data_IF_779559850944
#
_entry.id   IF_779559850944
#
_cell.length_a   1.000
_cell.length_b   1.000
_cell.length_c   1.000
_cell.angle_alpha   90.00
_cell.angle_beta   90.00
_cell.angle_gamma   90.00
#
_symmetry.space_group_name_H-M   'P 1'
#
loop_
_entity.id
_entity.type
_entity.pdbx_description
1 polymer ?
#
# COMPACT_ATOMS: atom_id res chain seq x y z
N UNK A 1 18.75 -12.50 -10.80
CA UNK A 1 17.80 -11.57 -10.84
C UNK A 1 16.69 -11.74 -9.52
N UNK A 2 16.67 -11.04 -8.93
CA UNK A 2 16.07 -11.26 -7.40
C UNK A 2 14.24 -10.79 -7.85
N UNK A 3 13.44 -11.57 -7.52
CA UNK A 3 12.03 -11.70 -7.07
C UNK A 3 11.66 -10.32 -7.13
N UNK A 4 10.94 -9.62 -7.76
CA UNK A 4 10.15 -8.63 -7.19
C UNK A 4 10.54 -7.59 -7.75
N UNK A 5 11.56 -7.66 -8.75
CA UNK A 5 12.18 -6.27 -9.53
C UNK A 5 11.58 -5.85 -10.23
N UNK A 6 10.51 -5.72 -10.56
CA UNK A 6 9.52 -5.56 -12.02
C UNK A 6 9.28 -4.24 -11.88
N UNK A 7 9.39 -2.86 -12.59
CA UNK A 7 8.95 -1.66 -12.49
C UNK A 7 7.28 -2.06 -12.99
N UNK A 8 6.94 -1.13 -12.20
CA UNK A 8 5.07 -1.20 -12.53
C UNK A 8 5.05 -0.06 -12.15
N UNK A 9 3.65 0.65 -12.91
CA UNK A 9 2.91 2.22 -12.03
C UNK A 9 1.61 2.09 -11.23
N UNK A 10 2.07 2.77 -10.21
CA UNK A 10 1.38 2.81 -8.92
C UNK A 10 0.34 4.18 -9.49
N UNK A 11 -0.82 3.88 -8.94
CA UNK A 11 -1.41 5.24 -8.94
C UNK A 11 -1.85 5.82 -7.48
N UNK A 12 -1.91 7.36 -7.07
CA UNK A 12 -2.13 7.89 -5.60
C UNK A 12 -3.49 8.70 -5.99
N UNK A 13 -3.99 8.64 -4.99
CA UNK A 13 -5.58 9.75 -4.46
C UNK A 13 -4.93 11.23 -4.51
N UNK A 14 -5.54 12.02 -5.22
CA UNK A 14 -5.03 13.39 -4.88
C UNK A 14 -4.58 14.10 -3.10
N UNK A 15 -5.38 13.22 -2.37
CA UNK A 15 -5.14 13.36 -1.00
C UNK A 15 -3.42 13.04 -0.98
N UNK A 16 -2.99 11.80 -0.85
CA UNK A 16 -1.91 11.17 -1.00
C UNK A 16 -1.06 11.87 -1.71
N UNK A 17 -1.44 12.37 -3.10
CA UNK A 17 -0.16 13.26 -3.67
C UNK A 17 0.17 14.19 -2.88
N UNK A 18 -1.31 15.21 -2.17
CA UNK A 18 -0.72 16.14 -1.77
C UNK A 18 -0.07 16.31 -0.45
N UNK A 19 -0.20 14.90 0.40
CA UNK A 19 1.03 15.07 1.23
C UNK A 19 2.03 14.37 1.00
N UNK A 20 2.39 13.39 0.12
CA UNK A 20 3.40 13.53 -0.43
C UNK A 20 4.32 14.50 -1.06
N UNK A 21 3.64 15.36 -1.76
CA UNK A 21 4.21 17.23 -2.15
C UNK A 21 4.58 17.62 -1.16
N UNK A 22 4.08 17.71 0.17
CA UNK A 22 3.92 18.38 1.47
C UNK A 22 5.43 18.21 2.08
N UNK A 23 5.76 16.38 2.15
CA UNK A 23 6.66 15.44 2.74
C UNK A 23 7.32 16.00 1.62
N UNK A 24 7.81 16.05 0.33
CA UNK A 24 9.05 16.13 -0.20
C UNK A 24 9.71 17.66 -0.06
N UNK A 25 8.50 18.89 0.46
CA UNK A 25 8.89 20.09 0.48
C UNK A 25 9.65 20.24 2.14
N UNK A 26 9.57 19.22 2.71
CA UNK A 26 9.96 19.17 4.33
C UNK A 26 11.29 18.57 4.20
N UNK A 27 11.75 17.67 3.35
CA UNK A 27 12.77 16.78 3.13
C UNK A 27 14.23 17.81 3.03
N UNK A 28 15.60 17.25 3.49
CA UNK A 28 16.34 17.85 3.06
C UNK A 28 16.66 17.19 1.58
N UNK A 29 16.24 16.23 0.89
CA UNK A 29 16.75 15.46 -0.34
C UNK A 29 15.99 16.40 -1.77
N UNK A 30 16.95 17.03 -2.10
CA UNK A 30 16.77 17.92 -2.82
C UNK A 30 16.99 17.74 -4.20
N UNK A 31 17.84 16.56 -4.61
CA UNK A 31 18.57 15.74 -5.71
C UNK A 31 17.49 14.48 -6.12
N UNK A 32 17.47 14.83 -7.44
CA UNK A 32 16.37 13.66 -7.74
C UNK A 32 16.87 12.22 -7.70
N UNK A 33 18.32 12.33 -7.70
CA UNK A 33 19.32 10.62 -7.68
C UNK A 33 18.91 10.09 -6.16
N UNK A 34 18.21 11.24 -5.38
CA UNK A 34 18.70 10.37 -3.88
C UNK A 34 17.28 9.95 -3.52
N UNK A 35 17.24 8.92 -2.53
CA UNK A 35 16.11 7.96 -2.47
C UNK A 35 14.90 9.27 -2.18
N UNK A 36 13.79 9.03 -2.24
CA UNK A 36 12.45 9.75 -1.96
C UNK A 36 12.08 9.61 -0.40
N UNK A 37 12.78 8.77 0.22
CA UNK A 37 12.19 8.07 1.16
C UNK A 37 13.81 7.62 2.24
N UNK A 38 14.69 9.04 2.82
CA UNK A 38 15.92 8.50 2.98
C UNK A 38 16.01 7.74 4.43
N UNK A 39 16.88 6.96 4.71
CA UNK A 39 17.13 6.11 5.66
C UNK A 39 17.68 7.31 6.92
N UNK A 40 17.96 6.73 8.04
CA UNK A 40 18.60 7.85 8.96
C UNK A 40 20.09 7.64 8.85
N UNK A 41 20.53 7.31 8.41
CA UNK A 41 22.09 6.72 8.23
C UNK A 41 22.54 7.55 7.08
N UNK A 42 21.83 7.80 6.00
CA UNK A 42 21.97 8.90 5.53
C UNK A 42 21.09 9.62 4.12
N UNK A 43 21.00 10.93 3.88
CA UNK A 43 20.10 10.80 2.73
C UNK A 43 20.46 10.33 1.40
N UNK A 44 21.50 9.54 1.12
CA UNK A 44 22.00 9.47 0.04
C UNK A 44 21.53 7.87 -0.05
N UNK A 45 20.89 7.03 0.85
CA UNK A 45 20.71 5.81 1.02
C UNK A 45 19.04 5.52 1.12
N UNK A 46 18.30 4.75 0.69
CA UNK A 46 16.98 4.82 0.58
C UNK A 46 16.83 3.78 2.01
N UNK A 47 15.76 3.08 2.15
CA UNK A 47 15.30 1.67 3.10
C UNK A 47 15.90 0.58 1.95
N UNK A 48 16.41 -0.66 2.70
CA UNK A 48 16.24 -1.69 2.02
C UNK A 48 14.96 -2.61 2.81
N UNK A 49 14.53 -3.30 2.33
CA UNK A 49 13.09 -4.40 2.72
C UNK A 49 13.13 -4.49 3.99
N UNK A 50 13.90 -4.65 5.01
CA UNK A 50 14.12 -5.35 5.97
C UNK A 50 14.02 -4.42 7.26
N UNK A 51 15.22 -3.32 6.57
CA UNK A 51 14.89 -1.84 7.53
C UNK A 51 13.76 -0.97 7.46
N UNK A 52 12.77 -1.03 6.54
CA UNK A 52 11.35 -0.43 6.08
C UNK A 52 10.39 -1.55 6.85
N UNK A 53 11.00 -2.80 6.96
CA UNK A 53 9.46 -3.29 7.69
C UNK A 53 9.96 -2.86 8.67
N UNK A 54 11.09 -2.96 9.82
CA UNK A 54 11.38 -2.64 11.00
C UNK A 54 10.59 -1.06 11.08
N UNK A 55 11.02 -0.57 10.67
CA UNK A 55 10.97 1.12 10.58
C UNK A 55 9.38 1.47 10.80
N UNK A 56 8.59 0.32 9.68
CA UNK A 56 6.82 0.44 10.12
C UNK A 56 6.30 -0.51 11.38
N UNK A 57 6.87 -1.60 11.79
CA UNK A 57 6.58 -2.24 13.02
C UNK A 57 7.06 -1.36 14.36
N UNK A 58 8.27 -0.28 14.32
CA UNK A 58 8.17 0.52 15.62
C UNK A 58 7.21 1.54 15.45
N UNK A 59 6.81 2.13 14.13
CA UNK A 59 5.81 3.01 14.06
C UNK A 59 4.30 2.68 14.58
N UNK A 60 3.88 1.21 13.93
CA UNK A 60 2.68 0.30 14.57
C UNK A 60 2.74 0.88 16.12
N UNK A 61 3.95 0.06 16.51
CA UNK A 61 3.78 -0.34 18.04
C UNK A 61 3.95 1.12 18.62
N UNK A 62 4.27 2.30 18.22
CA UNK A 62 4.11 3.78 18.83
C UNK A 62 2.98 3.76 19.03
N UNK A 63 1.93 3.79 17.96
CA UNK A 63 1.01 3.89 17.53
C UNK A 63 -0.37 3.24 18.41
N UNK A 64 0.43 2.09 19.20
CA UNK A 64 -0.50 1.58 19.99
C UNK A 64 -1.11 -0.08 19.28
N UNK A 65 -0.64 -0.03 18.17
CA UNK A 65 -1.41 -0.99 17.43
C UNK A 65 -0.35 -2.66 17.25
N UNK A 66 -0.29 -3.28 18.47
CA UNK A 66 0.46 -4.16 18.70
C UNK A 66 0.13 -5.72 17.51
N UNK A 67 1.24 -6.00 17.28
CA UNK A 67 1.16 -7.07 16.05
C UNK A 67 0.91 -6.11 14.68
N UNK A 68 0.90 -5.33 14.61
CA UNK A 68 0.88 -4.78 12.87
C UNK A 68 2.05 -4.74 12.16
N UNK A 69 2.08 -4.67 11.18
CA UNK A 69 3.56 -4.94 10.17
C UNK A 69 3.31 -3.99 8.69
N UNK A 70 4.38 -4.22 8.13
CA UNK A 70 4.06 -3.40 6.75
C UNK A 70 3.01 -3.82 6.05
N UNK A 71 3.01 -5.01 6.11
CA UNK A 71 1.63 -5.83 5.47
C UNK A 71 0.06 -5.30 5.68
N UNK A 72 -0.24 -5.03 7.50
CA UNK A 72 -0.90 -4.37 7.81
C UNK A 72 -1.82 -2.99 6.79
N UNK A 73 -0.90 -2.06 6.91
CA UNK A 73 -1.50 -1.16 5.69
C UNK A 73 -2.15 -1.56 4.77
N UNK A 74 -1.38 -2.55 3.83
CA UNK A 74 -1.67 -3.20 2.52
C UNK A 74 -2.60 -3.97 2.50
N UNK A 75 -2.94 -4.75 3.90
CA UNK A 75 -4.30 -5.67 3.65
C UNK A 75 -5.58 -4.71 4.29
N UNK A 76 -5.02 -3.89 4.90
CA UNK A 76 -6.52 -2.46 4.79
C UNK A 76 -6.97 -2.15 3.82
N UNK A 77 -5.90 -1.72 2.88
CA UNK A 77 -5.97 -0.69 1.76
C UNK A 77 -7.35 -1.51 1.01
N UNK A 78 -7.01 -2.74 0.91
CA UNK A 78 -7.34 -3.55 -0.36
C UNK A 78 -8.49 -4.31 0.39
N UNK A 79 -9.03 -4.59 1.57
CA UNK A 79 -9.86 -4.93 1.43
C UNK A 79 -10.88 -3.57 2.15
N UNK A 80 -10.60 -2.49 2.53
CA UNK A 80 -10.98 -1.08 2.43
C UNK A 80 -11.93 -0.58 1.01
N UNK A 81 -11.11 -1.40 -0.02
CA UNK A 81 -11.61 -1.02 -1.74
C UNK A 81 -12.60 -2.34 -1.91
N UNK A 82 -12.39 -3.59 -1.44
CA UNK A 82 -12.88 -4.67 -1.78
C UNK A 82 -14.28 -4.38 -0.94
N UNK A 83 -14.69 -3.91 -0.09
CA UNK A 83 -15.77 -3.69 1.30
C UNK A 83 -16.49 -2.80 0.19
N UNK A 84 -15.77 -1.62 -0.75
CA UNK A 84 -16.58 -0.50 -1.50
C UNK A 84 -16.99 -1.17 -2.64
N UNK A 85 -16.82 -1.96 -2.92
CA UNK A 85 -17.30 -2.77 -3.81
C UNK A 85 -16.56 -2.52 -5.51
N UNK A 86 -14.82 -2.64 -5.08
CA UNK A 86 -14.25 -2.39 -6.25
C UNK A 86 -14.01 -3.82 -6.77
N UNK A 87 -14.19 -3.60 -8.18
CA UNK A 87 -14.06 -5.70 -8.79
C UNK A 87 -12.73 -5.60 -8.41
N UNK A 88 -12.80 -7.17 -8.65
CA UNK A 88 -11.63 -7.78 -7.97
C UNK A 88 -10.26 -7.88 -9.37
N UNK A 89 -10.14 -7.68 -10.47
CA UNK A 89 -9.06 -7.35 -11.19
C UNK A 89 -8.73 -6.10 -11.23
N UNK A 90 -9.65 -5.09 -10.67
CA UNK A 90 -9.30 -3.54 -10.35
C UNK A 90 -7.83 -3.90 -8.99
N UNK A 91 -8.88 -4.53 -7.86
CA UNK A 91 -7.74 -5.24 -6.96
C UNK A 91 -6.97 -5.59 -6.94
N UNK A 92 -6.77 -6.45 -7.98
CA UNK A 92 -5.12 -7.46 -8.11
C UNK A 92 -4.43 -6.50 -8.90
N UNK A 93 -5.01 -5.81 -10.10
CA UNK A 93 -3.52 -4.88 -10.61
C UNK A 93 -3.08 -3.53 -9.39
N UNK A 94 -4.21 -3.11 -8.49
CA UNK A 94 -3.24 -2.25 -7.60
C UNK A 94 -2.56 -2.80 -6.35
N UNK A 95 -2.83 -4.07 -6.28
CA UNK A 95 -1.92 -4.71 -5.54
C UNK A 95 -0.52 -5.57 -6.16
N UNK A 96 -1.07 -5.70 -7.45
CA UNK A 96 0.09 -6.23 -8.02
C UNK A 96 0.61 -7.44 -8.05
N UNK A 97 -0.80 -8.00 -7.85
CA UNK A 97 -0.51 -10.11 -7.16
C UNK A 97 -0.59 -9.89 -8.99
N UNK A 98 -0.09 -11.58 -8.73
CA UNK A 98 -0.08 -12.32 -10.43
C UNK A 98 -0.99 -13.34 -10.46
N UNK A 99 -1.69 -13.35 -8.99
CA UNK A 99 -3.12 -14.29 -8.96
C UNK A 99 -4.15 -13.63 -8.75
N UNK A 100 -5.35 -13.97 -9.42
CA UNK A 100 -6.54 -13.83 -8.58
C UNK A 100 -6.80 -14.44 -7.25
N UNK A 101 -6.50 -15.12 -7.15
CA UNK A 101 -6.60 -16.28 -5.95
C UNK A 101 -5.74 -15.73 -4.69
N UNK A 102 -5.13 -14.84 -5.01
CA UNK A 102 -4.58 -14.12 -3.90
C UNK A 102 -5.42 -12.88 -3.51
N UNK A 103 -5.50 -12.08 -4.40
CA UNK A 103 -6.49 -10.80 -4.26
C UNK A 103 -8.09 -11.14 -3.37
N UNK A 104 -8.63 -12.45 -4.17
CA UNK A 104 -9.93 -13.30 -3.92
C UNK A 104 -9.92 -13.38 -2.16
N UNK A 105 -8.47 -13.73 -1.33
CA UNK A 105 -8.67 -13.69 0.02
C UNK A 105 -9.35 -12.27 0.38
N UNK A 106 -8.95 -11.24 -0.05
CA UNK A 106 -9.72 -10.20 0.52
C UNK A 106 -10.90 -9.89 0.58
N UNK A 107 -11.85 -10.44 -0.64
CA UNK A 107 -13.76 -10.41 -1.08
C UNK A 107 -14.28 -11.33 0.23
N UNK A 108 -15.41 -10.63 0.13
CA UNK A 108 -15.78 -11.24 1.62
C UNK A 108 -17.98 -10.66 0.75
N UNK A 109 -18.30 -11.58 0.80
CA UNK A 109 -19.80 -11.39 0.28
C UNK A 109 -21.31 -11.17 0.93
N UNK A 110 -21.78 -10.22 1.65
CA UNK A 110 -23.09 -9.88 2.72
C UNK A 110 -24.28 -10.47 1.88
N UNK A 111 -25.12 -11.31 2.25
CA UNK A 111 -26.60 -11.40 2.06
C UNK A 111 -27.25 -10.08 1.12
N UNK A 112 -26.63 -9.00 2.08
CA UNK A 112 -27.23 -7.83 1.46
C UNK A 112 -26.42 -7.27 0.11
N UNK A 113 -25.05 -7.53 0.40
CA UNK A 113 -24.25 -7.07 -1.07
C UNK A 113 -24.86 -7.95 -2.04
N UNK A 114 -25.50 -9.23 -1.99
CA UNK A 114 -25.98 -9.94 -3.45
C UNK A 114 -26.68 -8.96 -3.31
N UNK A 115 -27.83 -9.20 -2.67
CA UNK A 115 -29.18 -8.63 -2.80
C UNK A 115 -28.95 -7.46 -3.57
N UNK A 116 -28.60 -6.37 -3.18
CA UNK A 116 -27.98 -5.19 -3.87
C UNK A 116 -27.82 -5.18 -5.44
N UNK A 117 -26.61 -6.06 -5.40
CA UNK A 117 -26.15 -6.69 -7.09
C UNK A 117 -26.98 -6.86 -7.86
N UNK A 118 -27.79 -8.10 -7.62
CA UNK A 118 -29.30 -8.62 -8.11
C UNK A 118 -30.18 -7.27 -8.75
N UNK A 119 -30.15 -6.21 -7.68
CA UNK A 119 -31.13 -4.75 -8.27
C UNK A 119 -30.35 -4.38 -9.43
N UNK A 120 -29.48 -4.35 -9.81
CA UNK A 120 -28.62 -3.33 -10.95
C UNK A 120 -28.70 -4.19 -11.91
N UNK A 121 -29.61 -5.09 -12.49
CA UNK A 121 -29.50 -5.61 -13.14
C UNK A 121 -31.15 -5.31 -14.04
#
# INVERSE_FOLDING_TARGET
MTKGRHARTVFVSAKLKAELQAYAGQTKCVDRNYPFFASQKSIRAGFNANSLAQTFALLYEGAGLEGASSHSGRRTFLTNLANKGTAIHILKTLAGHRSISTTAAYLYSSPSQLKAAVELV
#
